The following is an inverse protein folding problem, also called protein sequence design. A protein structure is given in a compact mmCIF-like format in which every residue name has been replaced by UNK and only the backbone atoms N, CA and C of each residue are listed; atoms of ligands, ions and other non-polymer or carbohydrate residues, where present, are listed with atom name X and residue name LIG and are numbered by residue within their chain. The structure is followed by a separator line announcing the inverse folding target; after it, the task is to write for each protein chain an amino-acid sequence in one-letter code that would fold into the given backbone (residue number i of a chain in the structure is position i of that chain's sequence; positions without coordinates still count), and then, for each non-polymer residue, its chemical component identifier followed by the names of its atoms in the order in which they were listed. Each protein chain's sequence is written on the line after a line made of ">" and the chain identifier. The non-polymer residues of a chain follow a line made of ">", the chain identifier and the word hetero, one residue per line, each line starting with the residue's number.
data_IF_553480797874
#
_entry.id   IF_553480797874
#
_cell.length_a   1.000
_cell.length_b   1.000
_cell.length_c   1.000
_cell.angle_alpha   90.00
_cell.angle_beta   90.00
_cell.angle_gamma   90.00
#
_symmetry.space_group_name_H-M   'P 1'
#
loop_
_entity.id
_entity.type
_entity.pdbx_description
1 polymer ?
#
# COMPACT_ATOMS: atom_id res chain seq x y z
N UNK A 1 6.45 3.89 16.67
CA UNK A 1 7.01 5.02 18.08
C UNK A 1 8.02 4.86 19.07
N UNK A 2 8.04 3.89 19.29
CA UNK A 2 9.34 3.66 20.45
C UNK A 2 10.94 3.59 19.99
N UNK A 3 10.68 2.95 18.76
CA UNK A 3 11.69 3.13 17.84
C UNK A 3 12.26 4.82 17.78
N UNK A 4 11.39 5.39 16.97
CA UNK A 4 11.55 6.28 16.32
C UNK A 4 11.87 7.59 17.86
N UNK A 5 11.16 7.55 18.46
CA UNK A 5 11.51 8.52 20.26
C UNK A 5 12.70 7.45 20.75
N UNK A 6 13.52 6.60 20.57
CA UNK A 6 14.80 6.23 20.76
C UNK A 6 15.56 6.63 19.29
N UNK A 7 15.52 6.98 18.39
CA UNK A 7 16.47 7.54 16.94
C UNK A 7 16.43 8.92 17.88
N UNK A 8 15.33 9.83 18.50
CA UNK A 8 14.98 11.25 17.97
C UNK A 8 16.10 11.44 19.37
N UNK A 9 16.20 10.11 20.61
CA UNK A 9 16.87 10.19 22.10
C UNK A 9 18.08 10.80 21.71
N UNK A 10 18.64 9.46 20.55
CA UNK A 10 20.40 9.47 20.29
C UNK A 10 20.77 10.73 19.48
N UNK A 11 19.47 11.01 18.75
CA UNK A 11 20.18 12.07 17.67
C UNK A 11 20.18 13.35 18.18
N UNK A 12 19.37 13.57 18.80
CA UNK A 12 19.16 14.93 20.09
C UNK A 12 20.57 15.00 20.75
N UNK A 13 21.35 13.88 21.55
CA UNK A 13 22.28 13.55 22.17
C UNK A 13 23.62 13.87 21.47
N UNK A 14 23.41 14.12 20.46
CA UNK A 14 24.69 14.19 19.43
C UNK A 14 24.22 15.48 18.17
N UNK A 15 23.59 16.12 18.64
CA UNK A 15 23.08 17.33 17.65
C UNK A 15 24.29 18.50 16.84
N UNK A 16 25.25 18.45 17.86
CA UNK A 16 25.89 19.39 17.37
C UNK A 16 27.38 18.41 16.18
N UNK A 17 26.89 17.04 16.50
CA UNK A 17 27.92 16.70 15.10
C UNK A 17 27.25 16.72 13.78
N UNK A 18 25.66 16.71 13.88
CA UNK A 18 24.93 16.52 12.52
C UNK A 18 25.31 17.05 11.51
N UNK A 19 25.87 17.00 10.58
CA UNK A 19 25.88 17.72 9.63
C UNK A 19 24.75 18.36 8.48
N UNK A 20 23.21 19.11 9.78
CA UNK A 20 22.47 18.94 8.64
C UNK A 20 21.14 18.73 9.45
N UNK A 21 19.88 18.63 8.90
CA UNK A 21 18.56 18.98 9.87
C UNK A 21 18.24 17.09 9.62
N UNK A 22 17.57 16.44 10.73
CA UNK A 22 17.36 15.38 10.78
C UNK A 22 15.95 15.89 11.48
N UNK A 23 14.62 16.04 10.69
CA UNK A 23 13.00 15.52 11.36
C UNK A 23 12.20 14.54 11.47
N UNK A 24 11.71 14.66 12.65
CA UNK A 24 11.12 13.20 13.09
C UNK A 24 9.33 13.36 13.04
N UNK A 25 8.75 12.70 12.04
CA UNK A 25 7.75 12.01 11.44
C UNK A 25 6.71 11.35 12.68
N UNK A 26 5.98 11.48 13.45
CA UNK A 26 5.14 10.96 14.21
C UNK A 26 3.85 10.80 13.91
N UNK A 27 3.78 10.23 12.71
CA UNK A 27 2.05 9.98 11.81
C UNK A 27 1.12 9.48 12.70
N UNK A 28 -0.28 9.97 12.92
CA UNK A 28 -0.91 9.04 13.29
C UNK A 28 -1.92 8.56 12.12
N UNK A 29 -2.89 7.48 12.48
CA UNK A 29 -3.94 6.63 11.54
C UNK A 29 -3.40 6.10 10.13
N UNK A 30 -2.25 5.58 10.24
CA UNK A 30 -1.66 4.60 9.14
C UNK A 30 -3.23 3.67 8.53
N UNK A 31 -3.29 2.78 9.76
CA UNK A 31 -4.84 1.99 9.49
C UNK A 31 -6.02 2.52 8.72
N UNK A 32 -5.77 3.80 8.62
CA UNK A 32 -6.78 4.45 8.09
C UNK A 32 -7.53 5.40 9.06
N UNK A 33 -8.16 6.19 8.85
CA UNK A 33 -8.98 7.13 9.89
C UNK A 33 -10.34 6.51 10.52
N UNK A 34 -11.16 6.93 11.71
CA UNK A 34 -12.14 6.66 11.62
C UNK A 34 -13.29 7.08 10.53
N UNK A 35 -14.06 6.32 10.54
CA UNK A 35 -15.41 7.05 9.93
C UNK A 35 -15.76 8.52 9.83
N UNK A 36 -16.01 9.05 8.90
CA UNK A 36 -16.07 10.90 8.92
C UNK A 36 -15.03 11.47 9.52
N UNK A 37 -14.01 10.92 9.54
CA UNK A 37 -12.10 11.68 10.18
C UNK A 37 -11.50 11.44 8.57
N UNK A 38 -10.20 12.54 8.79
CA UNK A 38 -9.13 12.57 8.09
C UNK A 38 -8.13 12.34 8.82
N UNK A 39 -7.30 11.55 8.39
CA UNK A 39 -6.14 11.37 9.06
C UNK A 39 -4.55 10.54 8.16
N UNK A 40 -3.59 10.09 8.74
CA UNK A 40 -2.94 9.47 8.10
C UNK A 40 -1.38 10.51 7.46
N UNK A 41 -0.50 9.99 6.61
CA UNK A 41 0.16 10.72 5.51
C UNK A 41 -0.68 12.03 4.91
N UNK A 42 -1.25 11.39 4.12
CA UNK A 42 -2.43 12.58 3.72
C UNK A 42 -2.47 13.60 4.54
N UNK A 43 -3.32 14.00 5.53
CA UNK A 43 -3.74 14.73 6.11
C UNK A 43 -2.59 15.90 6.34
N UNK A 44 -1.45 15.03 7.18
CA UNK A 44 -0.09 15.48 7.84
C UNK A 44 0.67 16.42 6.13
N UNK A 45 0.31 15.50 4.91
CA UNK A 45 0.87 16.71 4.14
C UNK A 45 -0.08 17.68 3.45
N UNK A 46 -0.86 17.35 3.71
CA UNK A 46 -1.65 18.86 3.61
C UNK A 46 -1.95 19.77 4.22
N UNK A 47 -1.26 19.71 5.55
CA UNK A 47 -1.12 20.25 6.92
C UNK A 47 0.91 21.38 6.25
N UNK A 48 1.65 20.61 5.67
CA UNK A 48 2.31 20.39 4.78
C UNK A 48 3.77 20.43 6.00
N UNK A 49 3.74 19.28 6.04
CA UNK A 49 4.18 18.64 7.71
C UNK A 49 5.92 18.43 6.57
N UNK A 50 6.08 18.27 5.25
CA UNK A 50 7.37 18.25 4.31
C UNK A 50 7.77 19.47 4.51
N UNK A 51 6.97 20.40 4.36
CA UNK A 51 7.63 22.17 4.47
C UNK A 51 7.95 22.81 5.75
N UNK A 52 7.21 22.00 6.67
CA UNK A 52 7.36 22.91 7.93
C UNK A 52 8.79 21.73 9.11
N UNK A 53 9.01 20.35 7.74
CA UNK A 53 10.16 19.50 8.83
C UNK A 53 11.21 20.07 7.76
N UNK A 54 11.25 21.01 7.53
CA UNK A 54 12.74 21.51 6.81
C UNK A 54 13.23 21.19 5.60
N UNK A 55 12.23 21.11 4.91
CA UNK A 55 12.20 20.71 3.33
C UNK A 55 13.52 19.26 3.22
N UNK A 56 12.56 17.77 3.52
CA UNK A 56 13.61 16.49 3.51
C UNK A 56 13.97 16.69 2.03
N UNK A 57 15.27 16.31 2.13
CA UNK A 57 15.45 15.49 0.72
C UNK A 57 15.37 14.43 0.49
N UNK A 58 15.25 13.23 1.18
CA UNK A 58 14.88 11.93 1.72
C UNK A 58 14.28 11.66 2.65
N UNK A 59 13.54 10.50 2.47
CA UNK A 59 12.80 9.95 3.93
C UNK A 59 12.85 8.33 3.89
N UNK A 60 12.99 8.11 5.50
CA UNK A 60 13.35 6.58 5.34
C UNK A 60 12.18 6.44 6.94
N UNK A 61 11.87 5.64 6.63
CA UNK A 61 10.38 4.46 7.60
C UNK A 61 11.19 2.87 7.35
N UNK A 62 10.25 2.55 8.43
CA UNK A 62 10.22 0.78 8.76
C UNK A 62 9.15 0.33 9.41
N UNK A 63 9.03 -0.95 9.16
CA UNK A 63 7.71 -1.25 9.79
C UNK A 63 8.43 -2.66 10.53
N UNK A 64 7.50 -3.19 11.45
CA UNK A 64 7.75 -4.28 12.28
C UNK A 64 7.52 -5.41 11.90
N UNK A 65 7.54 -6.43 11.37
CA UNK A 65 7.63 -7.86 10.66
C UNK A 65 7.83 -9.46 11.11
N UNK A 66 6.79 -10.37 10.87
CA UNK A 66 7.25 -11.31 11.07
C UNK A 66 8.76 -12.11 10.23
N UNK A 67 9.60 -12.43 11.52
CA UNK A 67 11.46 -12.35 10.69
C UNK A 67 12.22 -12.75 12.14
N UNK A 68 13.17 -13.12 11.50
CA UNK A 68 13.95 -13.18 12.24
C UNK A 68 14.63 -11.67 13.09
N UNK A 69 14.64 -11.93 14.40
CA UNK A 69 14.73 -10.54 15.38
C UNK A 69 15.92 -10.03 14.88
N UNK A 70 15.82 -8.64 14.45
CA UNK A 70 16.84 -7.63 14.41
C UNK A 70 17.33 -7.93 12.85
N UNK A 71 16.66 -8.88 11.82
CA UNK A 71 17.28 -8.91 10.82
C UNK A 71 16.09 -7.57 10.11
N UNK A 72 17.04 -7.18 8.93
CA UNK A 72 16.22 -6.36 7.90
C UNK A 72 16.04 -6.58 6.61
N UNK A 73 14.90 -6.76 6.00
CA UNK A 73 14.37 -6.89 4.77
C UNK A 73 14.07 -5.33 3.85
N UNK A 74 14.84 -5.30 2.85
CA UNK A 74 15.10 -3.87 1.98
C UNK A 74 14.21 -4.53 0.70
N UNK A 75 13.98 -4.30 -0.45
CA UNK A 75 13.54 -4.25 -1.96
C UNK A 75 13.78 -2.84 -2.13
N UNK A 76 14.31 -2.60 -3.44
CA UNK A 76 13.98 -1.60 -4.14
C UNK A 76 12.80 -1.59 -5.18
N UNK A 77 12.32 -0.55 -5.58
CA UNK A 77 11.36 -0.10 -6.18
C UNK A 77 9.90 -0.37 -5.37
N UNK A 78 9.01 -1.17 -6.00
CA UNK A 78 8.03 -1.69 -5.36
C UNK A 78 7.78 -2.48 -4.21
N UNK A 79 8.19 -2.13 -3.17
CA UNK A 79 8.42 -3.30 -1.79
C UNK A 79 7.01 -3.68 -1.30
N UNK A 80 6.19 -2.44 -0.95
CA UNK A 80 4.73 -3.27 -0.40
C UNK A 80 4.58 -2.42 -2.18
N UNK A 81 2.37 -3.54 -1.77
CA UNK A 81 1.45 -2.96 -2.79
C UNK A 81 0.78 -1.98 -2.93
N UNK A 82 0.58 -0.97 -3.91
CA UNK A 82 -0.47 0.25 -4.03
C UNK A 82 -1.92 -0.50 -3.67
N UNK A 83 -2.78 0.27 -2.83
CA UNK A 83 -4.20 -0.41 -2.40
C UNK A 83 -5.21 0.38 -3.48
N UNK A 84 -6.15 0.17 -3.89
CA UNK A 84 -7.26 0.84 -4.30
C UNK A 84 -8.57 0.33 -3.88
N UNK A 85 -9.65 1.15 -3.59
CA UNK A 85 -10.48 0.80 -3.38
C UNK A 85 -11.62 0.86 -4.58
N UNK A 86 -12.49 -0.13 -4.84
CA UNK A 86 -13.07 -0.11 -6.59
C UNK A 86 -14.89 -0.36 -5.68
N UNK A 87 -15.60 0.31 -6.54
CA UNK A 87 -16.92 0.45 -6.64
C UNK A 87 -17.57 0.23 -8.32
N UNK A 88 -18.21 -0.43 -8.43
CA UNK A 88 -19.16 -1.11 -9.95
C UNK A 88 -20.59 -0.65 -9.67
N UNK A 89 -21.01 -0.12 -9.79
CA UNK A 89 -22.60 0.24 -9.93
C UNK A 89 -23.20 -0.27 -10.85
N UNK A 90 -23.71 -1.37 -11.64
CA UNK A 90 -24.45 -2.11 -12.71
C UNK A 90 -25.95 -1.42 -12.91
N UNK A 91 -26.32 -0.41 -14.10
CA UNK A 91 -28.12 -0.20 -13.90
C UNK A 91 -27.94 -0.46 -15.10
N UNK A 92 -29.50 -1.23 -14.56
CA UNK A 92 -30.33 -1.79 -16.05
C UNK A 92 -31.89 -1.27 -16.02
N UNK A 93 -32.63 -2.02 -16.10
CA UNK A 93 -34.27 -1.63 -16.23
C UNK A 93 -35.12 -3.08 -15.28
N UNK A 94 -35.20 -2.65 -14.36
CA UNK A 94 -36.06 -3.67 -13.64
C UNK A 94 -37.37 -3.96 -14.50
N UNK A 95 -38.09 -5.65 -14.50
CA UNK A 95 -38.58 -5.85 -15.08
C UNK A 95 -39.38 -7.64 -14.05
N UNK A 96 -40.50 -7.97 -14.58
CA UNK A 96 -40.71 -9.17 -14.47
C UNK A 96 -39.92 -10.71 -14.55
N UNK A 97 -39.45 -11.56 -13.78
CA UNK A 97 -38.45 -12.22 -14.27
C UNK A 97 -39.01 -13.62 -15.65
N UNK A 98 -40.38 -13.44 -15.96
CA UNK A 98 -40.61 -14.58 -16.90
C UNK A 98 -40.94 -13.35 -18.41
N UNK A 99 -40.49 -12.10 -17.99
CA UNK A 99 -40.89 -11.23 -18.95
C UNK A 99 -39.19 -10.32 -19.22
N UNK A 100 -38.14 -10.81 -19.80
CA UNK A 100 -36.97 -10.14 -18.96
C UNK A 100 -36.23 -9.18 -20.77
N UNK A 101 -37.40 -9.37 -21.63
CA UNK A 101 -37.15 -8.58 -23.11
C UNK A 101 -37.51 -7.20 -22.50
N UNK A 102 -38.54 -7.15 -21.57
CA UNK A 102 -39.05 -5.46 -20.83
C UNK A 102 -38.24 -4.82 -20.15
N UNK A 103 -36.56 -5.18 -19.75
CA UNK A 103 -35.98 -4.85 -18.89
C UNK A 103 -34.48 -4.75 -19.72
N UNK A 104 -33.78 -4.64 -18.54
CA UNK A 104 -32.04 -4.84 -18.75
C UNK A 104 -31.95 -5.97 -17.63
N UNK A 105 -30.97 -6.79 -17.29
CA UNK A 105 -30.76 -7.56 -16.27
C UNK A 105 -29.16 -7.13 -15.81
N UNK A 106 -28.90 -6.35 -14.61
CA UNK A 106 -27.61 -6.02 -14.43
C UNK A 106 -27.03 -6.82 -13.44
N UNK A 107 -28.09 -7.85 -13.13
CA UNK A 107 -27.09 -9.80 -12.33
C UNK A 107 -26.12 -9.83 -13.55
N UNK A 108 -27.05 -10.22 -14.85
CA UNK A 108 -26.04 -10.90 -15.95
C UNK A 108 -24.84 -10.21 -16.60
N UNK A 109 -25.14 -8.40 -16.45
CA UNK A 109 -24.33 -7.63 -17.02
C UNK A 109 -23.34 -7.52 -15.70
N UNK A 110 -23.34 -7.57 -14.22
CA UNK A 110 -22.37 -7.69 -13.37
C UNK A 110 -21.51 -9.15 -13.46
N UNK A 111 -22.14 -10.14 -13.67
CA UNK A 111 -21.66 -11.32 -13.62
C UNK A 111 -20.23 -11.41 -15.14
N UNK A 112 -20.59 -10.52 -16.14
CA UNK A 112 -19.63 -10.44 -17.67
C UNK A 112 -18.46 -9.41 -17.17
N UNK A 113 -19.23 -8.29 -16.25
CA UNK A 113 -17.82 -7.49 -16.41
C UNK A 113 -17.18 -8.26 -14.71
N UNK A 114 -17.36 -8.60 -14.05
CA UNK A 114 -16.68 -9.64 -13.12
C UNK A 114 -15.79 -10.62 -13.90
N UNK A 115 -16.19 -11.09 -14.74
CA UNK A 115 -15.31 -12.78 -15.61
C UNK A 115 -14.08 -11.66 -16.05
N UNK A 116 -15.04 -10.50 -16.80
CA UNK A 116 -13.91 -9.73 -17.94
C UNK A 116 -12.39 -9.27 -16.83
N UNK A 117 -12.72 -8.60 -15.61
CA UNK A 117 -11.97 -8.25 -15.47
C UNK A 117 -11.11 -9.15 -14.75
N UNK A 118 -11.18 -10.29 -14.65
CA UNK A 118 -10.45 -11.43 -14.47
C UNK A 118 -9.07 -11.36 -15.36
N UNK A 119 -9.66 -11.00 -16.80
CA UNK A 119 -8.80 -11.25 -18.19
C UNK A 119 -7.74 -9.74 -18.15
N UNK A 120 -7.94 -8.68 -17.40
CA UNK A 120 -7.18 -7.41 -17.65
C UNK A 120 -5.52 -8.11 -17.06
N UNK A 121 -5.53 -8.27 -15.24
CA UNK A 121 -4.01 -8.94 -15.04
C UNK A 121 -3.47 -9.83 -15.82
N UNK A 122 -4.68 -11.32 -16.30
CA UNK A 122 -3.88 -12.25 -16.63
C UNK A 122 -3.07 -12.10 -18.31
N UNK A 123 -4.10 -10.97 -19.29
CA UNK A 123 -4.01 -11.04 -20.89
C UNK A 123 -3.78 -9.47 -21.33
N UNK A 124 -3.94 -8.33 -20.29
CA UNK A 124 -3.74 -7.41 -20.85
C UNK A 124 -2.61 -6.14 -19.91
N UNK A 125 -2.13 -7.04 -19.18
CA UNK A 125 -1.01 -5.82 -18.24
C UNK A 125 0.07 -6.60 -18.80
N UNK A 126 1.59 -6.19 -18.90
CA UNK A 126 3.26 -6.49 -19.02
C UNK A 126 2.98 -7.74 -17.33
N UNK A 127 2.92 -8.41 -17.18
CA UNK A 127 3.03 -9.43 -15.63
C UNK A 127 4.75 -9.51 -15.09
N UNK A 128 5.50 -9.07 -16.76
CA UNK A 128 7.10 -9.16 -16.20
C UNK A 128 7.17 -7.70 -15.24
N UNK A 129 6.58 -6.91 -15.54
CA UNK A 129 6.49 -5.19 -14.94
C UNK A 129 6.46 -5.46 -13.11
N UNK A 130 5.41 -5.89 -13.38
CA UNK A 130 4.79 -5.90 -11.92
C UNK A 130 3.53 -6.93 -11.90
N UNK A 131 3.37 -7.64 -10.85
CA UNK A 131 1.89 -8.54 -10.55
C UNK A 131 1.05 -7.32 -10.51
N UNK A 132 -0.02 -7.78 -10.35
CA UNK A 132 -1.55 -6.87 -9.88
C UNK A 132 -2.38 -7.56 -9.35
N UNK A 133 -3.57 -7.40 -8.86
CA UNK A 133 -4.87 -8.07 -8.45
C UNK A 133 -5.99 -7.32 -8.60
N UNK A 134 -7.10 -8.01 -8.47
CA UNK A 134 -8.63 -6.92 -8.88
C UNK A 134 -9.39 -8.44 -8.39
N UNK A 135 -9.63 -7.61 -6.66
CA UNK A 135 -10.83 -8.52 -6.03
C UNK A 135 -12.12 -8.14 -5.83
N UNK A 136 -13.47 -8.92 -6.55
CA UNK A 136 -14.21 -7.80 -5.71
C UNK A 136 -14.84 -9.24 -4.95
N UNK A 137 -15.01 -7.94 -3.70
CA UNK A 137 -15.47 -9.01 -2.24
C UNK A 137 -16.53 -9.34 -2.09
N UNK A 138 -17.56 -8.43 -2.64
CA UNK A 138 -18.97 -8.13 -1.90
C UNK A 138 -19.80 -7.92 -3.83
N UNK A 139 -20.85 -8.42 -4.01
CA UNK A 139 -21.95 -8.15 -5.11
C UNK A 139 -23.19 -8.39 -4.51
N UNK A 140 -23.67 -7.39 -4.66
CA UNK A 140 -25.34 -7.03 -4.20
C UNK A 140 -26.33 -6.68 -5.28
N UNK A 141 -27.31 -7.25 -5.21
CA UNK A 141 -28.58 -6.81 -6.17
C UNK A 141 -29.70 -7.79 -6.09
N UNK A 142 -31.03 -7.48 -6.50
CA UNK A 142 -32.48 -7.92 -5.91
C UNK A 142 -32.65 -8.24 -4.90
N UNK A 143 -34.19 -8.95 -4.53
CA UNK A 143 -34.49 -9.06 -3.10
C UNK A 143 -35.59 -9.97 -3.69
N UNK A 144 -36.17 -10.19 -4.54
CA UNK A 144 -37.02 -11.30 -4.78
C UNK A 144 -36.89 -12.23 -6.09
N UNK A 145 -37.24 -13.51 -6.21
CA UNK A 145 -36.38 -14.37 -7.13
C UNK A 145 -37.21 -14.39 -8.49
N UNK A 146 -37.95 -13.65 -8.70
CA UNK A 146 -38.98 -13.35 -10.07
C UNK A 146 -38.94 -11.84 -10.28
N UNK A 147 -38.29 -11.17 -9.87
CA UNK A 147 -37.89 -9.69 -10.17
C UNK A 147 -36.55 -9.64 -10.61
N UNK A 148 -35.92 -9.22 -12.07
CA UNK A 148 -35.07 -8.57 -12.26
C UNK A 148 -34.93 -7.32 -11.66
N UNK A 149 -33.72 -6.86 -11.18
CA UNK A 149 -33.13 -5.35 -10.22
C UNK A 149 -33.23 -4.45 -11.36
N UNK A 150 -33.02 -3.15 -10.45
CA UNK A 150 -32.73 -1.99 -11.17
C UNK A 150 -31.40 -2.01 -11.34
N UNK A 151 -30.82 -2.78 -10.43
CA UNK A 151 -29.14 -1.81 -10.02
C UNK A 151 -28.49 -3.20 -9.41
N UNK A 152 -27.17 -3.13 -9.77
CA UNK A 152 -26.11 -4.17 -8.89
C UNK A 152 -24.89 -3.09 -8.61
N UNK A 153 -24.87 -3.78 -7.58
CA UNK A 153 -23.50 -3.35 -6.78
C UNK A 153 -22.54 -4.15 -6.33
N UNK A 154 -21.07 -4.08 -6.69
CA UNK A 154 -19.98 -4.75 -6.91
C UNK A 154 -19.09 -3.80 -6.19
N UNK A 155 -18.28 -4.35 -4.93
CA UNK A 155 -17.46 -3.58 -4.19
C UNK A 155 -16.18 -4.70 -3.72
N UNK A 156 -14.67 -3.83 -4.09
CA UNK A 156 -13.72 -5.35 -4.67
C UNK A 156 -12.13 -4.17 -4.04
N UNK A 157 -10.45 -4.27 -4.23
CA UNK A 157 -9.79 -4.18 -4.32
C UNK A 157 -8.78 -4.04 -5.31
N UNK A 158 -8.49 -3.41 -5.81
CA UNK A 158 -7.06 -3.73 -6.54
C UNK A 158 -5.83 -3.39 -5.90
N UNK A 159 -4.62 -3.83 -6.17
CA UNK A 159 -3.50 -4.24 -5.41
C UNK A 159 -2.26 -4.04 -6.81
N UNK A 160 -1.08 -3.53 -6.60
CA UNK A 160 -0.08 -3.55 -8.01
C UNK A 160 1.06 -3.13 -7.18
N UNK A 161 2.12 -3.08 -7.65
CA UNK A 161 3.95 -2.43 -7.38
C UNK A 161 4.20 -1.29 -8.40
N UNK A 162 3.69 -1.27 -9.29
CA UNK A 162 4.13 0.08 -9.87
C UNK A 162 3.29 1.05 -10.63
N UNK A 163 3.51 2.28 -10.67
CA UNK A 163 2.15 3.65 -10.79
C UNK A 163 1.98 3.33 -11.97
N UNK A 164 2.40 2.79 -13.14
CA UNK A 164 2.52 2.82 -14.48
C UNK A 164 1.91 1.69 -14.89
N UNK A 165 1.98 0.56 -14.58
CA UNK A 165 1.03 -0.49 -14.22
C UNK A 165 -0.13 -0.57 -13.58
N UNK A 166 -0.29 0.84 -12.59
CA UNK A 166 -1.51 0.67 -11.64
C UNK A 166 -2.59 1.75 -12.47
N UNK A 167 -1.75 2.67 -12.98
CA UNK A 167 -2.61 3.52 -14.00
C UNK A 167 -3.17 2.77 -15.15
N UNK A 168 -2.55 1.91 -16.15
CA UNK A 168 -3.01 0.87 -17.02
C UNK A 168 -4.10 0.26 -16.50
N UNK A 169 -3.69 -0.73 -15.43
CA UNK A 169 -5.06 -1.16 -14.72
C UNK A 169 -6.05 -0.39 -14.34
N UNK A 170 -6.27 0.34 -13.88
CA UNK A 170 -7.22 1.66 -13.08
C UNK A 170 -8.00 2.28 -14.76
N UNK A 171 -7.71 2.43 -15.91
CA UNK A 171 -8.37 2.69 -17.02
C UNK A 171 -8.64 1.54 -17.70
N UNK A 172 -8.12 0.22 -17.74
CA UNK A 172 -8.63 -0.59 -18.15
C UNK A 172 -9.55 -1.27 -17.69
N UNK A 173 -10.23 -1.22 -16.38
CA UNK A 173 -10.94 -1.18 -15.34
C UNK A 173 -11.92 -0.51 -15.70
N UNK A 174 -11.96 0.66 -15.30
CA UNK A 174 -13.57 1.21 -16.20
C UNK A 174 -13.62 1.16 -17.13
N UNK A 175 -12.67 1.02 -18.65
CA UNK A 175 -13.13 1.05 -19.87
C UNK A 175 -13.91 -0.83 -20.10
N UNK A 176 -13.26 -1.51 -19.71
CA UNK A 176 -14.41 -2.69 -19.37
C UNK A 176 -15.30 -3.31 -19.21
N UNK A 177 -15.90 -2.68 -17.63
CA UNK A 177 -17.05 -2.45 -17.36
C UNK A 177 -17.77 -1.58 -17.67
N UNK A 178 -17.63 -0.19 -18.16
CA UNK A 178 -18.40 0.44 -18.93
C UNK A 178 -18.43 0.30 -20.80
N UNK A 179 -17.94 -0.04 -21.20
CA UNK A 179 -18.09 -1.07 -22.14
C UNK A 179 -19.14 -2.14 -22.31
N UNK A 180 -18.83 -3.03 -21.44
CA UNK A 180 -19.47 -4.42 -21.34
C UNK A 180 -21.40 -3.90 -20.99
N UNK A 181 -21.30 -2.72 -19.86
CA UNK A 181 -22.61 -2.64 -19.75
C UNK A 181 -23.27 -1.59 -21.03
N UNK A 182 -22.84 -0.95 -21.74
CA UNK A 182 -23.26 -0.30 -22.49
C UNK A 182 -23.41 -1.56 -23.47
N UNK A 183 -22.62 -2.38 -24.20
CA UNK A 183 -23.35 -3.31 -25.33
C UNK A 183 -24.49 -4.36 -24.81
N UNK A 184 -24.56 -4.24 -23.69
CA UNK A 184 -25.90 -4.59 -22.86
C UNK A 184 -26.87 -4.09 -22.77
N UNK A 185 -27.14 -2.68 -23.08
CA UNK A 185 -27.96 -1.97 -22.78
C UNK A 185 -28.25 -1.05 -21.52
N UNK A 186 -27.47 -1.87 -20.64
CA UNK A 186 -26.95 -1.17 -19.07
C UNK A 186 -25.93 0.26 -19.53
N UNK A 187 -26.18 0.68 -17.80
CA UNK A 187 -24.90 1.41 -17.87
C UNK A 187 -23.81 0.99 -16.05
N UNK A 188 -22.63 1.24 -16.65
CA UNK A 188 -21.92 1.00 -15.26
C UNK A 188 -21.29 2.28 -14.42
N UNK A 189 -21.37 2.50 -14.09
CA UNK A 189 -20.53 3.71 -12.38
C UNK A 189 -19.52 3.22 -12.14
N UNK A 190 -18.13 3.48 -12.15
CA UNK A 190 -16.76 2.70 -11.50
C UNK A 190 -16.69 4.00 -10.64
N UNK A 191 -16.19 4.12 -9.71
CA UNK A 191 -15.25 4.63 -8.62
C UNK A 191 -14.20 3.78 -8.41
N UNK A 192 -12.88 4.15 -8.17
CA UNK A 192 -11.76 3.88 -7.77
C UNK A 192 -11.34 4.83 -6.58
N UNK A 193 -11.14 4.59 -5.34
CA UNK A 193 -10.66 5.49 -4.41
C UNK A 193 -9.50 5.27 -4.18
N UNK A 194 -8.52 5.53 -3.99
CA UNK A 194 -6.93 5.76 -4.24
C UNK A 194 -6.33 5.38 -2.12
N UNK A 195 -6.82 4.52 -1.21
CA UNK A 195 -5.81 4.50 -0.20
C UNK A 195 -4.43 4.24 0.11
N UNK A 196 -3.55 3.81 -0.80
CA UNK A 196 -2.22 4.08 -0.69
C UNK A 196 -1.77 3.64 -2.31
N UNK A 197 -0.59 4.83 -1.99
CA UNK A 197 0.41 4.26 -3.64
C UNK A 197 0.88 3.48 -3.05
N UNK A 198 2.17 2.98 -4.69
CA UNK A 198 3.15 1.82 -3.98
C UNK A 198 4.08 2.35 -3.38
N UNK A 199 4.24 1.20 -1.99
CA UNK A 199 5.45 1.58 -1.55
C UNK A 199 6.90 1.72 -2.08
N UNK A 200 7.37 2.55 -2.59
CA UNK A 200 8.41 2.48 -3.86
C UNK A 200 9.71 2.96 -3.24
N UNK A 201 10.52 1.96 -3.06
CA UNK A 201 11.81 2.41 -2.47
C UNK A 201 12.40 2.77 -3.46
N UNK A 202 13.24 4.53 -3.43
CA UNK A 202 13.68 4.82 -4.61
C UNK A 202 14.91 3.84 -5.19
N UNK A 203 15.26 3.60 -6.26
CA UNK A 203 16.50 2.71 -6.48
C UNK A 203 18.09 3.09 -5.99
N UNK A 204 17.86 4.31 -6.56
CA UNK A 204 19.11 4.99 -6.07
C UNK A 204 19.40 4.99 -4.70
N UNK A 205 18.58 5.66 -3.84
CA UNK A 205 18.50 5.96 -2.91
C UNK A 205 18.74 4.54 -1.81
N UNK A 206 17.98 3.57 -1.86
CA UNK A 206 18.24 2.18 -1.71
C UNK A 206 19.67 1.43 -2.27
N UNK A 207 19.77 1.92 -3.34
CA UNK A 207 21.52 1.30 -3.33
C UNK A 207 22.57 1.99 -2.67
N UNK A 208 22.61 3.63 -2.90
CA UNK A 208 22.87 4.25 -1.78
C UNK A 208 23.46 3.99 -0.82
N UNK A 209 22.39 3.65 0.43
CA UNK A 209 21.68 2.98 1.54
C UNK A 209 22.13 2.31 2.58
N UNK A 210 22.20 0.93 1.07
CA UNK A 210 22.44 -0.56 1.31
C UNK A 210 23.53 -1.06 2.11
N UNK A 211 24.41 0.16 1.87
CA UNK A 211 25.70 -0.21 3.10
C UNK A 211 25.78 -0.13 4.39
N UNK A 212 24.42 1.62 4.67
CA UNK A 212 24.53 1.61 5.97
C UNK A 212 23.52 0.79 6.37
N UNK A 213 22.23 -0.11 6.22
CA UNK A 213 21.86 -0.94 6.75
C UNK A 213 22.55 -2.38 6.67
N UNK A 214 23.70 -2.43 5.93
CA UNK A 214 24.41 -3.71 6.38
C UNK A 214 25.41 -3.04 7.76
N UNK A 215 25.62 -2.08 8.15
CA UNK A 215 26.16 -1.57 9.43
C UNK A 215 25.18 -1.72 10.70
N UNK A 216 24.03 -1.92 10.27
CA UNK A 216 23.21 -1.25 11.45
C UNK A 216 22.45 -2.60 11.79
N UNK A 217 22.56 -4.17 10.83
CA UNK A 217 21.92 -5.18 11.20
C UNK A 217 22.94 -6.18 11.43
N UNK A 218 23.18 -7.39 11.51
CA UNK A 218 24.05 -8.27 11.37
C UNK A 218 23.34 -9.03 10.04
N UNK A 219 22.08 -9.14 10.02
CA UNK A 219 21.35 -9.49 8.75
C UNK A 219 20.26 -8.71 7.83
N UNK A 220 20.96 -8.18 6.47
CA UNK A 220 19.97 -7.60 5.53
C UNK A 220 20.27 -8.53 4.38
N UNK A 221 18.94 -8.26 3.87
CA UNK A 221 18.22 -9.26 2.62
C UNK A 221 17.22 -8.57 1.80
N UNK A 222 17.76 -8.59 0.77
CA UNK A 222 16.72 -8.01 -0.04
C UNK A 222 15.60 -9.23 -0.16
N UNK A 223 14.09 -8.54 -0.32
CA UNK A 223 13.04 -9.39 0.42
C UNK A 223 11.91 -9.41 -0.73
N UNK A 224 10.93 -10.26 -0.94
CA UNK A 224 10.02 -10.63 -1.84
C UNK A 224 9.39 -9.20 -1.85
N UNK A 225 8.39 -9.18 -2.97
CA UNK A 225 7.25 -8.10 -2.49
C UNK A 225 5.98 -8.79 -1.62
N UNK A 226 5.78 -7.24 -1.33
CA UNK A 226 4.76 -7.53 0.30
C UNK A 226 3.57 -6.90 -0.38
N UNK A 227 2.11 -7.92 -0.25
CA UNK A 227 0.78 -7.41 -0.74
C UNK A 227 -0.03 -6.60 0.42
N UNK A 228 0.65 -5.99 1.33
CA UNK A 228 0.02 -5.19 2.68
C UNK A 228 0.07 -3.66 1.80
N UNK A 229 -0.55 -2.83 2.05
CA UNK A 229 -0.70 -1.23 1.75
C UNK A 229 0.01 -0.93 2.92
N UNK A 230 0.58 0.77 2.14
CA UNK A 230 1.26 1.04 3.59
C UNK A 230 1.10 3.18 2.97
N UNK A 231 0.37 3.53 4.07
CA UNK A 231 -0.20 5.09 3.62
C UNK A 231 1.23 6.10 3.42
N UNK A 232 2.88 5.76 3.98
CA UNK A 232 4.08 6.14 3.76
C UNK A 232 4.36 6.10 2.65
N UNK A 233 3.48 5.65 1.13
CA UNK A 233 3.95 5.64 0.26
C UNK A 233 3.48 7.32 -0.64
N UNK A 234 2.85 7.85 0.51
CA UNK A 234 2.00 9.39 0.22
C UNK A 234 3.19 10.55 0.82
N UNK A 235 4.06 9.81 1.27
CA UNK A 235 5.74 10.96 1.19
C UNK A 235 6.38 10.68 0.26
N UNK A 236 6.47 9.36 -0.18
CA UNK A 236 7.53 8.78 -1.15
C UNK A 236 6.77 9.26 -2.47
N UNK A 237 5.60 9.53 -2.67
CA UNK A 237 5.54 10.41 -4.14
C UNK A 237 5.77 11.74 -4.10
N UNK A 238 5.94 12.40 -3.05
CA UNK A 238 6.78 14.04 -2.87
C UNK A 238 8.26 13.67 -3.09
N UNK A 239 9.14 12.94 -2.26
CA UNK A 239 10.64 12.95 -2.10
C UNK A 239 11.01 11.42 -2.43
N UNK A 240 12.04 11.05 -2.40
CA UNK A 240 12.90 10.14 -2.40
C UNK A 240 12.54 9.40 -1.08
N UNK A 241 12.45 8.04 -0.95
CA UNK A 241 12.02 6.98 0.39
C UNK A 241 12.91 5.93 0.62
N UNK A 242 12.98 5.22 1.43
CA UNK A 242 13.66 4.27 1.71
C UNK A 242 13.00 3.57 2.96
N UNK A 243 11.86 2.83 2.77
CA UNK A 243 11.13 1.51 3.88
C UNK A 243 11.44 0.57 3.95
N UNK A 244 12.09 -0.18 4.77
CA UNK A 244 12.02 -1.46 5.37
C UNK A 244 11.75 -2.22 6.52
N UNK A 245 11.87 -3.56 5.94
CA UNK A 245 10.80 -4.58 7.31
C UNK A 245 12.15 -4.92 8.62
N UNK A 246 11.77 -4.58 9.96
CA UNK A 246 12.59 -5.38 10.67
C UNK A 246 11.99 -6.47 11.36
N UNK A 247 12.38 -7.58 11.44
CA UNK A 247 12.22 -8.92 12.39
C UNK A 247 11.89 -8.84 13.83
N UNK A 248 11.14 -9.31 13.95
CA UNK A 248 10.92 -9.49 15.38
C UNK A 248 10.14 -10.73 16.14
N UNK A 249 10.44 -12.01 15.44
CA UNK A 249 10.01 -12.94 16.11
C UNK A 249 10.18 -13.32 17.30
N UNK A 250 9.68 -14.66 18.00
CA UNK A 250 10.46 -14.63 19.30
C UNK A 250 11.62 -16.03 18.73
N UNK A 251 12.64 -16.05 20.10
CA UNK A 251 13.82 -16.49 19.28
C UNK A 251 13.34 -18.26 19.33
N UNK A 252 13.30 -18.60 18.08
CA UNK A 252 13.17 -20.31 17.57
C UNK A 252 12.04 -20.27 16.95
N UNK A 253 11.01 -18.83 16.76
CA UNK A 253 10.03 -19.10 15.98
C UNK A 253 10.18 -18.55 14.20
N UNK A 254 9.89 -19.55 13.09
CA UNK A 254 10.45 -19.27 11.85
C UNK A 254 8.91 -18.24 11.67
N UNK A 255 9.74 -17.57 10.19
CA UNK A 255 8.27 -16.47 9.89
C UNK A 255 6.76 -17.51 9.55
N UNK A 256 6.90 -18.78 8.98
CA UNK A 256 5.59 -19.43 8.98
C UNK A 256 4.79 -19.68 9.73
N UNK A 257 5.74 -20.00 10.94
CA UNK A 257 5.13 -20.36 12.62
C UNK A 257 4.50 -18.94 13.21
N UNK A 258 5.23 -17.51 13.16
CA UNK A 258 5.10 -16.81 13.82
C UNK A 258 3.37 -16.29 13.56
N UNK A 259 2.80 -15.38 14.66
CA UNK A 259 1.32 -14.76 14.06
C UNK A 259 1.58 -13.62 13.39
N UNK A 260 1.09 -13.48 11.93
CA UNK A 260 1.33 -12.44 11.32
C UNK A 260 0.88 -11.04 11.66
N UNK A 261 0.94 -10.01 11.33
CA UNK A 261 0.82 -8.67 11.75
C UNK A 261 -1.04 -8.97 11.64
N UNK A 262 -1.64 -7.79 12.24
CA UNK A 262 -3.15 -7.73 12.79
C UNK A 262 -3.58 -9.38 13.38
N UNK A 263 -2.96 -10.05 13.75
CA UNK A 263 -3.03 -11.06 14.43
C UNK A 263 -3.09 -10.83 16.17
N UNK A 264 -3.79 -11.11 16.88
CA UNK A 264 -4.16 -11.29 18.65
C UNK A 264 -3.31 -11.82 18.89
N UNK A 265 -2.40 -12.71 17.96
CA UNK A 265 -1.14 -13.45 19.15
C UNK A 265 0.21 -12.67 18.08
N UNK A 266 -0.07 -11.70 17.97
CA UNK A 266 1.26 -11.17 17.30
C UNK A 266 1.97 -10.87 18.06
N UNK A 267 3.22 -10.86 18.48
CA UNK A 267 4.04 -10.93 19.18
C UNK A 267 5.48 -10.60 19.31
N UNK A 268 6.12 -8.92 19.74
CA UNK A 268 7.21 -8.28 19.26
C UNK A 268 8.29 -8.79 20.33
N UNK A 269 9.26 -9.25 19.63
CA UNK A 269 10.71 -9.82 20.67
C UNK A 269 11.66 -8.43 20.65
N UNK A 270 11.06 -7.74 21.92
CA UNK A 270 12.15 -6.55 22.17
C UNK A 270 13.39 -6.06 21.86
N UNK A 271 14.47 -6.87 21.61
CA UNK A 271 15.44 -7.03 21.66
C UNK A 271 16.03 -6.53 20.23
N UNK A 272 15.17 -6.91 19.35
CA UNK A 272 15.00 -6.26 17.89
C UNK A 272 15.04 -4.28 17.76
N UNK A 273 14.28 -4.03 18.71
CA UNK A 273 13.99 -2.58 18.80
C UNK A 273 15.39 -1.84 18.99
N UNK A 274 16.56 -2.59 19.47
CA UNK A 274 17.62 -1.61 19.08
C UNK A 274 18.28 -1.69 17.62
N UNK A 275 17.74 -3.14 17.21
CA UNK A 275 18.59 -2.88 15.81
C UNK A 275 17.59 -1.72 14.63
N UNK A 276 16.15 -1.32 15.14
CA UNK A 276 15.74 -0.83 14.29
C UNK A 276 15.82 1.18 14.76
N UNK A 277 16.51 0.78 16.12
CA UNK A 277 17.14 2.48 16.64
C UNK A 277 18.45 2.32 15.28
N UNK A 278 19.28 1.73 15.40
CA UNK A 278 20.41 1.98 14.60
C UNK A 278 20.25 1.83 13.26
N UNK A 279 19.14 1.38 12.84
CA UNK A 279 18.82 1.55 11.14
C UNK A 279 18.30 2.87 11.12
N UNK A 280 17.80 3.26 11.23
CA UNK A 280 16.67 4.59 11.32
C UNK A 280 17.93 5.54 11.60
N UNK A 281 19.11 5.62 12.70
CA UNK A 281 19.99 6.50 12.84
C UNK A 281 20.86 6.37 12.20
N UNK A 282 21.52 5.08 11.72
CA UNK A 282 23.00 5.26 10.74
C UNK A 282 22.01 5.73 9.73
N UNK A 283 20.52 5.29 8.78
CA UNK A 283 20.44 5.82 7.62
C UNK A 283 20.63 7.59 7.51
N UNK A 284 19.84 8.06 8.39
CA UNK A 284 19.88 9.33 8.55
C UNK A 284 21.25 10.30 8.99
N UNK A 285 22.34 9.63 9.24
CA UNK A 285 23.34 10.42 9.55
C UNK A 285 24.23 10.21 8.06
N UNK A 286 24.31 8.60 7.75
CA UNK A 286 25.10 8.51 6.69
C UNK A 286 24.54 9.39 5.58
N UNK A 287 23.05 9.36 5.20
CA UNK A 287 22.45 10.24 4.07
C UNK A 287 23.12 11.67 3.96
N UNK A 288 23.24 12.69 5.74
CA UNK A 288 23.64 13.87 5.30
C UNK A 288 25.28 13.67 5.31
N UNK A 289 25.98 12.75 5.39
CA UNK A 289 27.61 12.70 5.63
C UNK A 289 27.58 12.35 4.10
N UNK A 290 26.78 11.76 2.99
CA UNK A 290 26.93 11.50 2.27
C UNK A 290 26.05 12.51 0.91
N UNK A 291 25.98 13.44 0.73
CA UNK A 291 25.60 14.61 0.23
C UNK A 291 26.82 15.34 -0.84
N UNK A 292 26.89 15.40 -1.55
CA UNK A 292 27.85 15.85 -2.82
C UNK A 292 27.63 17.56 -2.29
N UNK A 293 28.81 18.09 -1.95
CA UNK A 293 29.10 19.37 -2.13
C UNK A 293 27.74 20.44 -3.21
#
# INVERSE_FOLDING_TARGET
>A
TAILMGVASVLAGMREEIPGTVSFIFQPAEEGAPEGEEGGAKLMLAEGVLKTAANPSAIFGLHVWPGEAGEILYRPRGAMAASDELKIVVTGKQTHGSSPWRGVDPIIVAAQIMTALQAIPSRQLDITKAPAVITIGSIHGGVRGNIIPDTVEMVGTIRNFDDGVRKELLMRVERTATAIASAAGAEATVTIDPYSGVTWNDPELTARMLPSLQRAADKVTEGPMVMGAEDFSWYQQQIPGLFVMLGVNLPGVSADQAAPNHSPLFVVNESALKTGVRTLSTLALDYLQTQPQ
#
